data_IF_529718393512
#
_entry.id   IF_529718393512
#
_cell.length_a   1.000
_cell.length_b   1.000
_cell.length_c   1.000
_cell.angle_alpha   90.00
_cell.angle_beta   90.00
_cell.angle_gamma   90.00
#
_symmetry.space_group_name_H-M   'P 1'
#
loop_
_entity.id
_entity.type
_entity.pdbx_description
1 polymer ?
#
# COMPACT_ATOMS: atom_id res chain seq x y z
N UNK A 1 17.78 -29.08 37.53
CA UNK A 1 17.22 -27.80 38.75
C UNK A 1 17.18 -27.00 37.17
N UNK A 2 16.03 -26.26 36.71
CA UNK A 2 15.78 -25.65 35.44
C UNK A 2 15.82 -24.51 36.26
N UNK A 3 16.83 -23.44 36.33
CA UNK A 3 16.44 -22.19 36.46
C UNK A 3 15.76 -21.26 35.26
N UNK A 4 14.49 -20.77 35.75
CA UNK A 4 13.89 -19.58 34.86
C UNK A 4 14.24 -18.31 34.72
N UNK A 5 14.41 -17.98 33.46
CA UNK A 5 14.62 -16.34 33.61
C UNK A 5 15.40 -16.53 31.92
N UNK A 6 14.86 -17.10 30.66
CA UNK A 6 15.38 -16.24 29.70
C UNK A 6 14.67 -14.59 29.36
N UNK A 7 15.14 -14.09 30.20
CA UNK A 7 14.59 -12.49 29.96
C UNK A 7 14.83 -11.69 28.72
N UNK A 8 14.27 -12.24 27.09
CA UNK A 8 15.00 -11.06 26.30
C UNK A 8 14.77 -9.84 26.79
N UNK A 9 16.21 -8.79 26.39
CA UNK A 9 16.39 -7.33 26.67
C UNK A 9 16.78 -6.90 25.41
N UNK A 10 16.47 -6.05 25.38
CA UNK A 10 16.53 -5.18 24.58
C UNK A 10 18.28 -4.03 24.72
N UNK A 11 18.85 -4.22 23.68
CA UNK A 11 20.26 -4.25 23.67
C UNK A 11 20.41 -2.83 23.07
N UNK A 12 20.46 -1.86 23.37
CA UNK A 12 21.62 -0.46 23.09
C UNK A 12 22.18 -0.31 21.71
N UNK A 13 22.67 0.82 21.07
CA UNK A 13 23.51 0.16 19.82
C UNK A 13 24.61 0.42 21.07
N UNK A 14 25.05 1.34 22.09
CA UNK A 14 26.54 1.68 22.40
C UNK A 14 26.49 0.61 23.95
N UNK A 15 25.27 -0.23 24.07
CA UNK A 15 25.17 -0.91 25.06
C UNK A 15 26.11 -1.98 25.43
N UNK A 16 26.94 -1.79 26.60
CA UNK A 16 27.97 -3.15 26.72
C UNK A 16 27.37 -4.52 27.44
N UNK A 17 27.73 -5.49 26.78
CA UNK A 17 26.73 -6.51 27.73
C UNK A 17 27.97 -7.71 28.41
N UNK A 18 27.24 -8.17 28.97
CA UNK A 18 28.50 -9.10 29.95
C UNK A 18 28.17 -10.19 29.92
N UNK A 19 29.12 -11.17 29.37
CA UNK A 19 29.08 -12.49 28.78
C UNK A 19 29.07 -13.93 29.74
N UNK A 20 29.84 -13.28 30.91
CA UNK A 20 30.38 -13.98 32.50
C UNK A 20 29.99 -14.79 32.60
N UNK A 21 28.38 -15.04 32.76
CA UNK A 21 27.86 -15.88 33.45
C UNK A 21 27.95 -17.48 32.64
N UNK A 22 27.61 -18.34 33.41
CA UNK A 22 27.79 -19.74 32.40
C UNK A 22 26.51 -20.15 31.43
N UNK A 23 26.55 -19.98 29.85
CA UNK A 23 25.04 -20.44 29.38
C UNK A 23 25.38 -20.06 28.06
N UNK A 24 24.16 -20.34 26.95
CA UNK A 24 24.49 -19.72 25.42
C UNK A 24 23.51 -18.31 25.29
N UNK A 25 24.47 -17.86 24.82
CA UNK A 25 23.82 -15.96 24.34
C UNK A 25 23.38 -16.16 23.04
N UNK A 26 22.15 -15.95 22.74
CA UNK A 26 21.70 -15.86 21.61
C UNK A 26 21.49 -14.43 20.89
N UNK A 27 22.20 -13.85 20.30
CA UNK A 27 21.59 -12.80 19.73
C UNK A 27 20.82 -12.91 18.35
N UNK A 28 19.50 -12.13 18.64
CA UNK A 28 18.35 -12.34 18.00
C UNK A 28 18.21 -10.64 17.00
N UNK A 29 18.49 -10.66 16.20
CA UNK A 29 17.81 -9.48 15.14
C UNK A 29 16.01 -9.96 14.81
N UNK A 30 15.43 -9.37 16.11
CA UNK A 30 13.95 -9.38 15.57
C UNK A 30 13.46 -7.78 14.80
N UNK A 31 12.68 -8.18 13.53
CA UNK A 31 12.14 -7.20 13.16
C UNK A 31 11.15 -6.65 14.38
N UNK A 32 11.66 -5.26 14.44
CA UNK A 32 10.51 -4.36 15.24
C UNK A 32 9.22 -4.76 15.30
N UNK A 33 8.79 -4.99 13.83
CA UNK A 33 7.21 -5.15 13.88
C UNK A 33 6.49 -6.60 13.69
N UNK A 34 6.14 -6.89 14.67
CA UNK A 34 5.39 -7.67 15.24
C UNK A 34 3.58 -7.13 14.78
N UNK A 35 3.46 -7.57 13.06
CA UNK A 35 2.31 -7.47 12.97
C UNK A 35 1.82 -8.86 13.40
N UNK A 36 0.55 -9.11 14.03
CA UNK A 36 -0.38 -9.79 14.51
C UNK A 36 -0.52 -10.64 13.09
N UNK A 37 0.09 -11.84 13.14
CA UNK A 37 -0.13 -13.25 12.82
C UNK A 37 -0.86 -13.45 11.00
N UNK A 38 -0.64 -12.97 10.46
CA UNK A 38 -1.10 -13.42 9.19
C UNK A 38 0.08 -12.82 8.30
N UNK A 39 1.05 -13.79 7.27
CA UNK A 39 1.92 -14.12 6.61
C UNK A 39 1.62 -12.95 5.41
N UNK A 40 1.91 -12.09 4.97
CA UNK A 40 1.68 -11.50 3.91
C UNK A 40 1.55 -11.77 2.55
N UNK A 41 0.44 -11.85 1.67
CA UNK A 41 0.19 -13.20 0.12
C UNK A 41 0.63 -12.69 -0.79
N UNK A 42 1.38 -13.59 -1.01
CA UNK A 42 2.14 -13.91 -2.57
C UNK A 42 1.40 -15.24 -3.87
N UNK A 43 0.39 -14.44 -3.90
CA UNK A 43 0.05 -15.91 -4.38
C UNK A 43 0.16 -15.19 -6.28
N UNK A 44 0.72 -13.62 -6.53
CA UNK A 44 0.48 -13.62 -8.06
C UNK A 44 2.06 -13.30 -8.33
N UNK A 45 2.97 -13.51 -9.35
CA UNK A 45 4.23 -12.99 -9.32
C UNK A 45 3.57 -11.94 -10.40
N UNK A 46 4.77 -10.98 -9.52
CA UNK A 46 5.04 -9.27 -10.31
C UNK A 46 6.39 -9.33 -11.36
N UNK A 47 6.97 -8.39 -11.96
CA UNK A 47 7.90 -8.12 -12.58
C UNK A 47 8.90 -7.48 -11.45
N UNK A 48 10.49 -7.90 -11.49
CA UNK A 48 11.48 -7.98 -11.17
C UNK A 48 11.32 -6.21 -10.66
N UNK A 49 11.23 -5.47 -11.64
CA UNK A 49 11.63 -3.73 -11.39
C UNK A 49 10.28 -3.84 -10.73
N UNK A 50 9.15 -4.10 -10.79
CA UNK A 50 7.89 -4.02 -9.66
C UNK A 50 8.00 -3.86 -8.46
N UNK A 51 8.76 -5.04 -8.04
CA UNK A 51 9.18 -5.58 -7.01
C UNK A 51 10.44 -5.00 -5.94
N UNK A 52 11.13 -4.65 -7.04
CA UNK A 52 11.74 -3.67 -6.39
C UNK A 52 11.55 -2.29 -6.18
N UNK A 53 11.16 -1.60 -7.07
CA UNK A 53 9.79 -0.79 -6.62
C UNK A 53 9.13 -0.90 -5.49
N UNK A 54 8.28 -1.68 -5.01
CA UNK A 54 7.61 -1.78 -3.77
C UNK A 54 8.31 -2.12 -2.78
N UNK A 55 9.59 -3.18 -2.71
CA UNK A 55 10.48 -2.83 -1.47
C UNK A 55 11.08 -1.79 -1.22
N UNK A 56 11.37 -0.79 -2.16
CA UNK A 56 12.05 0.50 -2.34
C UNK A 56 10.70 1.23 -1.21
N UNK A 57 9.51 1.16 -1.05
CA UNK A 57 8.76 2.04 -0.41
C UNK A 57 8.80 1.47 0.77
N UNK A 58 9.27 0.23 1.64
CA UNK A 58 9.25 0.32 2.65
C UNK A 58 7.92 -0.09 3.95
N UNK A 59 6.71 -0.28 2.55
CA UNK A 59 5.67 -0.79 3.20
C UNK A 59 5.23 -1.92 2.94
N UNK A 60 4.41 -2.30 3.79
CA UNK A 60 4.23 -4.34 3.81
C UNK A 60 2.67 -4.32 2.51
N UNK A 61 3.36 -4.98 1.72
CA UNK A 61 2.66 -5.32 0.69
C UNK A 61 1.85 -6.68 -0.03
N UNK A 62 1.09 -7.02 -0.50
CA UNK A 62 0.68 -8.29 -0.87
C UNK A 62 0.16 -8.42 -2.26
N UNK A 63 0.14 -10.13 -3.09
CA UNK A 63 -0.79 -9.93 -4.36
C UNK A 63 -1.54 -11.22 -3.94
N UNK A 64 -3.13 -10.85 -4.10
CA UNK A 64 -3.81 -12.20 -4.46
C UNK A 64 -4.96 -12.33 -5.69
N UNK A 65 -5.49 -13.23 -5.62
CA UNK A 65 -6.11 -13.87 -6.55
C UNK A 65 -7.55 -14.17 -5.88
N UNK A 66 -8.30 -12.51 -6.34
CA UNK A 66 -9.43 -12.64 -6.18
C UNK A 66 -10.56 -13.23 -7.16
N UNK A 67 -11.31 -13.89 -7.35
CA UNK A 67 -11.97 -14.61 -8.98
C UNK A 67 -11.18 -14.64 -10.08
N UNK A 68 -9.98 -14.91 -10.26
CA UNK A 68 -9.19 -15.02 -11.19
C UNK A 68 -8.58 -13.91 -11.30
N UNK A 69 -8.61 -12.55 -10.96
CA UNK A 69 -8.45 -11.66 -11.06
C UNK A 69 -7.04 -11.28 -10.39
N UNK A 70 -5.90 -10.78 -11.02
CA UNK A 70 -4.62 -10.55 -9.91
C UNK A 70 -4.88 -9.39 -9.30
N UNK A 71 -4.33 -8.92 -7.86
CA UNK A 71 -4.72 -7.92 -7.73
C UNK A 71 -3.58 -7.46 -6.63
N UNK A 72 -2.90 -6.30 -6.40
CA UNK A 72 -1.22 -6.01 -5.40
C UNK A 72 -2.41 -5.18 -4.53
N UNK A 73 -1.99 -5.12 -3.01
CA UNK A 73 -2.20 -4.59 -2.23
C UNK A 73 -1.44 -3.99 -1.35
N UNK A 74 -1.30 -2.36 -1.19
CA UNK A 74 0.19 -1.78 -0.71
C UNK A 74 -0.22 -1.33 0.77
N UNK A 75 0.00 -1.92 1.77
CA UNK A 75 -1.02 -1.47 2.67
C UNK A 75 -0.05 -0.13 3.66
N UNK A 76 -0.62 0.38 4.70
CA UNK A 76 -0.32 1.77 5.55
C UNK A 76 0.11 2.33 4.35
N UNK A 77 -0.40 2.68 3.26
CA UNK A 77 -0.05 3.74 1.78
C UNK A 77 -0.28 5.05 2.60
N UNK A 78 0.62 5.86 2.82
CA UNK A 78 0.38 7.35 3.49
C UNK A 78 -0.71 8.08 2.40
N UNK A 79 -1.29 8.63 3.13
CA UNK A 79 -2.49 9.68 2.29
C UNK A 79 -2.41 11.08 2.72
N UNK A 80 -2.24 12.26 1.73
CA UNK A 80 -1.99 13.45 2.06
C UNK A 80 -2.67 14.04 3.21
N UNK A 81 -2.07 15.02 3.54
CA UNK A 81 -3.46 15.85 4.35
C UNK A 81 -4.46 16.31 4.17
N UNK A 82 -5.45 16.47 4.70
CA UNK A 82 -6.81 17.09 4.26
C UNK A 82 -7.91 16.32 3.88
N UNK A 83 -7.48 14.20 4.07
CA UNK A 83 -8.80 13.08 4.20
C UNK A 83 -8.48 13.18 5.57
N UNK A 84 -9.76 12.24 5.95
CA UNK A 84 -10.10 11.64 6.95
C UNK A 84 -9.16 10.71 7.54
N UNK A 85 -8.15 10.43 6.90
CA UNK A 85 -7.00 9.25 7.52
C UNK A 85 -5.68 9.54 6.97
N UNK A 86 -4.41 9.14 7.54
CA UNK A 86 -3.43 9.77 7.54
C UNK A 86 -2.87 8.37 6.68
N UNK A 87 -3.38 7.26 6.38
CA UNK A 87 -2.95 6.19 6.05
C UNK A 87 -4.62 5.40 5.53
N UNK A 88 -4.22 4.42 4.35
CA UNK A 88 -5.01 3.83 3.99
C UNK A 88 -4.11 2.44 3.27
N UNK A 89 -4.76 1.42 2.64
CA UNK A 89 -4.77 0.37 1.57
C UNK A 89 -4.87 0.44 0.20
N UNK A 90 -4.19 0.80 -0.32
CA UNK A 90 -3.81 1.10 -2.18
C UNK A 90 -4.33 -0.32 -2.52
N UNK A 91 -5.42 -0.64 -3.89
CA UNK A 91 -5.70 -1.57 -3.58
C UNK A 91 -5.12 -1.07 -5.39
N UNK A 92 -4.23 -2.16 -6.61
CA UNK A 92 -4.13 -2.43 -8.04
C UNK A 92 -4.70 -3.46 -8.54
N UNK A 93 -5.76 -3.28 -9.52
CA UNK A 93 -6.35 -4.56 -10.33
C UNK A 93 -5.07 -4.82 -11.28
N UNK A 94 -4.57 -5.69 -11.13
CA UNK A 94 -3.26 -6.00 -12.37
C UNK A 94 -4.33 -6.90 -13.63
N UNK A 95 -3.67 -6.57 -14.61
CA UNK A 95 -4.32 -7.01 -15.60
C UNK A 95 -3.61 -8.18 -16.65
N UNK A 96 -4.20 -9.21 -17.18
CA UNK A 96 -3.42 -10.72 -17.61
C UNK A 96 -2.20 -10.17 -18.17
N UNK A 97 -2.08 -9.24 -19.21
CA UNK A 97 -1.56 -8.51 -20.28
C UNK A 97 -0.58 -7.82 -20.05
N UNK A 98 -0.08 -6.97 -18.36
CA UNK A 98 0.39 -6.43 -17.94
C UNK A 98 2.08 -7.19 -17.87
N UNK A 99 2.99 -5.85 -18.55
CA UNK A 99 3.03 -4.90 -18.66
C UNK A 99 2.62 -4.09 -19.99
N UNK A 100 2.31 -4.82 -21.03
CA UNK A 100 2.07 -4.25 -22.10
C UNK A 100 0.57 -3.35 -22.14
N UNK A 101 -0.32 -4.07 -21.26
CA UNK A 101 -1.94 -3.81 -20.91
C UNK A 101 -1.82 -2.35 -19.92
N UNK A 102 -2.35 -1.34 -19.85
CA UNK A 102 -2.58 -0.57 -18.70
C UNK A 102 -3.19 -1.24 -17.92
N UNK A 103 -1.86 0.02 -16.41
CA UNK A 103 -3.49 -0.35 -14.93
C UNK A 103 -4.18 1.05 -15.10
N UNK A 104 -5.00 1.14 -14.81
CA UNK A 104 -6.10 2.08 -14.94
C UNK A 104 -6.97 2.42 -13.76
N UNK A 105 -6.83 2.34 -12.67
CA UNK A 105 -7.88 2.61 -11.53
C UNK A 105 -6.80 2.16 -10.21
N UNK A 106 -7.47 3.13 -9.14
CA UNK A 106 -6.74 2.87 -8.11
C UNK A 106 -7.69 2.74 -6.67
N UNK A 107 -7.63 1.59 -5.79
CA UNK A 107 -9.01 1.53 -4.82
C UNK A 107 -8.50 1.78 -3.55
N UNK A 108 -9.27 2.48 -2.60
CA UNK A 108 -8.33 2.65 -1.28
C UNK A 108 -9.33 2.06 -0.28
N UNK A 109 -9.24 1.62 0.79
CA UNK A 109 -9.40 1.12 2.11
C UNK A 109 -9.01 1.50 3.33
N UNK A 110 -9.32 2.13 4.09
CA UNK A 110 -10.97 2.30 4.55
C UNK A 110 -10.80 3.43 3.08
N UNK A 111 -12.33 3.82 3.06
CA UNK A 111 -13.17 4.64 2.23
C UNK A 111 -12.38 6.35 2.34
N UNK A 112 -11.76 7.13 1.43
CA UNK A 112 -11.41 8.60 1.76
C UNK A 112 -12.28 9.35 1.44
N UNK A 113 -12.54 10.08 2.19
CA UNK A 113 -13.45 11.82 2.66
C UNK A 113 -12.50 13.12 2.98
N UNK A 114 -13.03 13.82 2.26
CA UNK A 114 -12.33 15.35 2.78
C UNK A 114 -12.89 15.61 3.67
N UNK A 115 -11.75 16.37 4.22
CA UNK A 115 -12.01 16.87 5.60
C UNK A 115 -12.99 18.75 5.39
N UNK A 116 -12.96 19.11 4.57
CA UNK A 116 -13.35 20.55 3.90
C UNK A 116 -14.63 20.00 3.41
N UNK A 117 -15.14 19.10 3.48
CA UNK A 117 -16.47 18.64 3.56
C UNK A 117 -16.78 18.43 1.97
N UNK A 118 -16.22 18.73 1.05
CA UNK A 118 -16.11 18.50 -0.47
C UNK A 118 -16.45 17.19 -1.20
N UNK A 119 -17.25 16.98 -1.89
CA UNK A 119 -17.56 15.65 -2.25
C UNK A 119 -16.54 15.38 -3.08
N UNK A 120 -15.96 13.98 -3.09
CA UNK A 120 -15.29 13.47 -4.24
C UNK A 120 -15.89 12.58 -5.67
N UNK A 121 -15.58 13.43 -6.88
CA UNK A 121 -16.17 12.22 -7.57
C UNK A 121 -15.91 11.38 -8.17
N UNK A 122 -16.57 10.31 -9.01
CA UNK A 122 -16.62 9.56 -9.68
C UNK A 122 -15.92 8.22 -8.77
N UNK A 123 -16.69 7.87 -7.36
CA UNK A 123 -16.70 6.63 -6.73
C UNK A 123 -17.28 6.02 -6.62
N UNK A 124 -16.69 4.54 -6.40
CA UNK A 124 -17.71 3.42 -6.28
C UNK A 124 -17.64 2.42 -5.40
N UNK A 125 -18.65 2.06 -4.45
CA UNK A 125 -18.20 0.31 -3.70
C UNK A 125 -17.71 -0.53 -4.55
N UNK A 126 -16.61 -1.34 -3.72
CA UNK A 126 -16.25 -2.44 -4.69
C UNK A 126 -16.40 -3.72 -3.72
N UNK A 127 -16.65 -4.53 -3.11
CA UNK A 127 -16.52 -5.39 -2.28
C UNK A 127 -15.04 -6.68 -3.13
N UNK A 128 -14.63 -6.26 -2.44
CA UNK A 128 -13.27 -6.87 -2.47
C UNK A 128 -12.26 -7.57 -0.98
N UNK A 129 -11.95 -9.20 -1.30
CA UNK A 129 -11.25 -9.69 -0.64
C UNK A 129 -12.01 -9.46 1.16
N UNK A 130 -13.15 -9.69 1.49
CA UNK A 130 -13.86 -9.38 2.95
C UNK A 130 -13.80 -7.81 3.03
N UNK A 131 -13.67 -6.79 2.39
CA UNK A 131 -13.68 -5.60 2.71
C UNK A 131 -14.50 -4.79 1.51
N UNK A 132 -15.17 -3.50 1.84
CA UNK A 132 -15.41 -2.75 1.06
C UNK A 132 -14.54 -1.88 0.50
N UNK A 133 -14.16 -2.09 -0.91
CA UNK A 133 -12.80 -0.85 -1.42
C UNK A 133 -13.44 0.30 -1.78
N UNK A 134 -13.45 1.45 -1.95
CA UNK A 134 -13.73 2.67 -2.50
C UNK A 134 -12.89 2.89 -4.14
N UNK A 135 -13.41 2.47 -4.87
CA UNK A 135 -13.05 2.57 -6.31
C UNK A 135 -12.64 3.98 -6.72
N UNK A 136 -12.13 4.43 -7.43
CA UNK A 136 -11.28 5.66 -7.87
C UNK A 136 -11.18 5.21 -9.77
N UNK A 137 -12.17 5.94 -10.52
CA UNK A 137 -12.27 5.78 -11.55
C UNK A 137 -11.51 7.02 -12.26
N UNK A 138 -10.01 7.02 -12.37
CA UNK A 138 -9.15 7.80 -12.57
C UNK A 138 -8.41 7.51 -13.64
N UNK A 139 -9.01 7.59 -15.08
CA UNK A 139 -7.47 7.39 -15.86
C UNK A 139 -6.76 7.89 -16.69
N UNK A 140 -5.77 7.31 -17.51
CA UNK A 140 -4.84 8.27 -18.01
C UNK A 140 -5.47 9.09 -19.09
N UNK A 141 -4.87 10.28 -19.35
CA UNK A 141 -5.36 11.22 -20.49
C UNK A 141 -4.45 10.74 -21.37
N UNK A 142 -5.26 11.39 -22.90
CA UNK A 142 -4.44 11.11 -24.14
C UNK A 142 -2.95 12.04 -24.20
N UNK A 143 -2.79 12.81 -23.00
CA UNK A 143 -1.90 13.30 -23.24
C UNK A 143 -0.66 13.01 -22.71
N UNK A 144 -0.86 11.78 -21.94
CA UNK A 144 -0.12 11.12 -20.61
C UNK A 144 -0.69 9.63 -20.93
N UNK A 145 -0.45 8.83 -21.96
CA UNK A 145 -0.89 7.90 -22.23
C UNK A 145 0.00 6.54 -21.54
N UNK A 146 -0.68 5.52 -21.14
CA UNK A 146 0.02 4.36 -20.69
C UNK A 146 1.24 3.96 -21.97
N UNK A 147 2.48 4.08 -21.46
CA UNK A 147 3.48 3.41 -22.70
C UNK A 147 3.97 2.35 -22.03
N UNK A 148 3.48 1.05 -23.15
CA UNK A 148 3.83 -0.18 -23.08
C UNK A 148 5.25 -0.61 -22.78
N UNK A 149 5.92 -1.67 -22.25
CA UNK A 149 7.11 -1.66 -21.81
C UNK A 149 8.15 -0.72 -21.38
N UNK A 150 7.73 0.60 -20.61
CA UNK A 150 7.84 1.61 -19.86
C UNK A 150 7.29 2.24 -18.82
N UNK A 151 6.18 1.99 -18.98
CA UNK A 151 4.83 2.14 -17.53
C UNK A 151 4.94 0.78 -16.81
N UNK A 152 4.64 0.83 -15.62
CA UNK A 152 5.17 -0.20 -14.88
C UNK A 152 4.33 0.71 -13.14
N UNK A 153 4.43 -0.59 -12.36
CA UNK A 153 3.96 -0.33 -10.29
C UNK A 153 4.79 1.47 -10.50
N UNK A 154 5.70 1.75 -10.64
CA UNK A 154 6.61 2.75 -10.40
C UNK A 154 6.29 4.13 -11.33
N UNK A 155 5.53 3.90 -12.33
CA UNK A 155 5.12 5.26 -12.71
C UNK A 155 3.40 5.46 -12.31
N UNK A 156 2.48 4.29 -11.60
CA UNK A 156 1.36 3.92 -11.75
C UNK A 156 1.23 4.20 -10.19
N UNK A 157 2.11 3.85 -9.21
CA UNK A 157 1.76 4.12 -7.98
C UNK A 157 1.62 5.36 -8.00
N UNK A 158 2.63 6.42 -8.41
CA UNK A 158 2.84 7.87 -8.35
C UNK A 158 1.49 9.07 -8.71
N UNK A 159 1.10 7.74 -9.63
CA UNK A 159 -0.13 8.47 -10.72
C UNK A 159 -1.33 8.75 -9.39
N UNK A 160 -1.56 7.64 -8.13
CA UNK A 160 -2.43 7.95 -7.41
C UNK A 160 -2.22 8.82 -6.93
N UNK A 161 -1.20 8.99 -5.96
CA UNK A 161 -1.19 10.56 -5.32
C UNK A 161 -0.88 12.04 -6.33
N UNK A 162 -0.98 11.66 -7.08
CA UNK A 162 -1.61 12.45 -8.39
C UNK A 162 -2.92 13.22 -8.63
N UNK A 163 -3.58 12.15 -8.34
CA UNK A 163 -4.90 11.97 -8.18
C UNK A 163 -5.78 12.46 -7.09
N UNK A 164 -5.00 12.17 -6.09
CA UNK A 164 -5.25 12.86 -4.83
C UNK A 164 -5.12 14.05 -4.23
N UNK A 165 -3.88 14.93 -5.14
CA UNK A 165 -3.77 16.32 -5.30
C UNK A 165 -4.49 16.90 -5.82
N UNK A 166 -5.09 16.43 -7.00
CA UNK A 166 -5.92 16.97 -8.14
C UNK A 166 -6.98 17.03 -7.57
N UNK A 167 -7.64 16.30 -6.27
CA UNK A 167 -9.04 16.86 -5.88
C UNK A 167 -9.21 17.94 -4.90
N UNK A 168 -7.99 18.10 -4.41
CA UNK A 168 -7.69 19.50 -3.68
C UNK A 168 -7.90 21.03 -4.68
N UNK A 169 -7.37 20.61 -5.84
CA UNK A 169 -6.82 21.54 -7.09
C UNK A 169 -8.38 21.72 -7.92
N UNK A 170 -9.17 20.84 -7.91
CA UNK A 170 -10.86 20.89 -8.54
C UNK A 170 -11.56 21.96 -7.60
N UNK A 171 -11.15 23.35 -8.18
CA UNK A 171 -12.52 24.30 -8.08
C UNK A 171 -13.77 23.43 -8.11
N UNK A 172 -14.77 23.44 -6.94
CA UNK A 172 -16.36 22.79 -6.97
C UNK A 172 -17.05 23.88 -8.25
N UNK A 173 -16.97 22.86 -9.10
CA UNK A 173 -17.46 23.26 -10.12
C UNK A 173 -19.11 24.02 -10.06
N UNK A 174 -19.18 25.69 -9.99
CA UNK A 174 -20.64 26.06 -9.95
C UNK A 174 -21.45 25.28 -10.36
N UNK A 175 -22.49 24.77 -9.45
CA UNK A 175 -23.68 24.50 -9.69
C UNK A 175 -24.56 25.42 -10.12
N UNK A 176 -24.70 25.10 -11.80
CA UNK A 176 -25.44 26.06 -12.42
C UNK A 176 -26.63 25.61 -12.11
N UNK A 177 -27.63 25.61 -11.49
CA UNK A 177 -29.02 25.65 -10.70
C UNK A 177 -29.67 25.96 -12.08
N UNK A 178 -30.33 24.91 -13.06
CA UNK A 178 -31.72 25.14 -13.50
C UNK A 178 -32.88 25.04 -12.79
#
# INVERSE_FOLDING_TARGET
>A
MKQKGGKVTKVGYDQTVCLSEPGIEKFLTLPLDQTEGETLRRECTLLEEDEEYLQSLQLPWETVNVGGMPWLFIHNYPIQGGYNVNTATLGIRMTPSYPVAQLDMVYFYPALSRNDGQPIGALSPLDLDGKVFQQWSRHRTPSNPWRPGLDNLSTHVPLADHWLDDEFRKRPGHAISA
#
